data_IF_498379853025
#
_entry.id   IF_498379853025
#
_cell.length_a   1.000
_cell.length_b   1.000
_cell.length_c   1.000
_cell.angle_alpha   90.00
_cell.angle_beta   90.00
_cell.angle_gamma   90.00
#
_symmetry.space_group_name_H-M   'P 1'
#
loop_
_entity.id
_entity.type
_entity.pdbx_description
1 polymer ?
#
# COMPACT_ATOMS: atom_id res chain seq x y z
N UNK A 1 -8.36 18.37 -11.19
CA UNK A 1 -7.85 17.07 -12.42
C UNK A 1 -6.97 16.39 -11.35
N UNK A 2 -6.46 15.43 -12.50
CA UNK A 2 -5.02 14.45 -11.55
C UNK A 2 -5.83 13.55 -10.77
N UNK A 3 -4.85 12.50 -10.55
CA UNK A 3 -4.90 11.57 -9.62
C UNK A 3 -4.57 11.68 -8.03
N UNK A 4 -5.21 11.32 -7.04
CA UNK A 4 -4.75 11.15 -5.45
C UNK A 4 -4.82 9.95 -4.83
N UNK A 5 -4.22 9.21 -3.93
CA UNK A 5 -4.04 8.47 -2.97
C UNK A 5 -4.56 9.06 -2.05
N UNK A 6 -5.38 8.69 -1.07
CA UNK A 6 -5.68 9.01 -0.30
C UNK A 6 -5.75 8.25 0.96
N UNK A 7 -4.73 8.26 2.28
CA UNK A 7 -5.01 7.69 3.70
C UNK A 7 -5.24 8.16 4.55
N UNK A 8 -6.11 8.23 5.51
CA UNK A 8 -7.07 8.96 6.25
C UNK A 8 -7.26 7.94 7.41
N UNK A 9 -6.62 9.08 8.56
CA UNK A 9 -6.98 8.79 9.98
C UNK A 9 -8.39 9.85 10.81
N UNK A 10 -9.52 9.38 10.17
CA UNK A 10 -10.77 10.61 10.43
C UNK A 10 -10.85 10.75 11.85
N UNK A 11 -10.20 10.05 13.02
CA UNK A 11 -10.31 10.59 14.48
C UNK A 11 -9.42 11.93 14.95
N UNK A 12 -8.12 11.75 13.89
CA UNK A 12 -7.54 13.48 14.03
C UNK A 12 -7.63 14.42 13.01
N UNK A 13 -9.13 14.57 12.89
CA UNK A 13 -9.40 15.21 11.81
C UNK A 13 -11.00 16.11 12.69
N UNK A 14 -10.96 15.85 14.09
CA UNK A 14 -11.93 16.18 14.58
C UNK A 14 -13.59 15.62 14.46
N UNK A 15 -14.58 16.23 14.73
CA UNK A 15 -16.01 15.92 14.74
C UNK A 15 -16.07 15.92 13.07
N UNK A 16 -16.54 15.03 12.25
CA UNK A 16 -16.70 14.77 10.90
C UNK A 16 -18.72 14.50 10.79
N UNK A 17 -19.52 15.42 10.20
CA UNK A 17 -20.57 15.49 10.33
C UNK A 17 -20.87 14.35 8.87
N UNK A 18 -21.54 13.32 9.04
CA UNK A 18 -21.66 12.82 7.93
C UNK A 18 -20.32 11.68 7.57
N UNK A 19 -19.63 11.47 8.42
CA UNK A 19 -18.38 10.40 8.36
C UNK A 19 -17.30 10.14 7.22
N UNK A 20 -17.49 9.14 6.69
CA UNK A 20 -16.19 8.97 5.48
C UNK A 20 -16.52 9.52 4.46
N UNK A 21 -18.30 9.76 4.14
CA UNK A 21 -18.73 10.20 3.11
C UNK A 21 -18.21 11.32 2.48
N UNK A 22 -18.30 11.73 3.92
CA UNK A 22 -17.92 13.50 4.06
C UNK A 22 -16.20 14.08 3.60
N UNK A 23 -15.24 13.42 3.77
CA UNK A 23 -14.00 13.29 3.28
C UNK A 23 -14.03 12.56 1.71
N UNK A 24 -15.05 11.52 1.53
CA UNK A 24 -15.09 11.30 -0.06
C UNK A 24 -15.33 12.14 -0.83
N UNK A 25 -16.61 12.82 -0.56
CA UNK A 25 -16.80 14.43 -1.02
C UNK A 25 -16.47 15.39 -1.09
N UNK A 26 -15.02 15.65 -0.11
CA UNK A 26 -14.58 16.94 -0.35
C UNK A 26 -13.48 16.78 -1.16
N UNK A 27 -13.15 15.07 -1.41
CA UNK A 27 -11.34 14.86 -1.89
C UNK A 27 -11.94 15.36 -3.56
N UNK A 28 -13.28 14.57 -3.72
CA UNK A 28 -13.69 14.85 -5.05
C UNK A 28 -14.26 15.91 -5.52
N UNK A 29 -14.45 17.06 -4.64
CA UNK A 29 -14.89 18.22 -4.83
C UNK A 29 -13.77 18.75 -5.22
N UNK A 30 -12.66 18.99 -4.40
CA UNK A 30 -11.38 19.80 -4.68
C UNK A 30 -10.70 19.11 -5.73
N UNK A 31 -10.52 17.90 -6.25
CA UNK A 31 -10.44 17.32 -7.26
C UNK A 31 -11.04 17.70 -8.94
N UNK A 32 -12.05 18.10 -8.35
CA UNK A 32 -13.09 18.67 -9.94
C UNK A 32 -13.61 17.10 -10.46
N UNK A 33 -14.66 17.50 -11.53
CA UNK A 33 -14.87 16.13 -12.46
C UNK A 33 -14.02 15.65 -13.29
N UNK A 34 -12.57 16.28 -13.62
CA UNK A 34 -11.60 15.25 -14.20
C UNK A 34 -10.68 14.78 -13.11
N UNK A 35 -11.11 14.81 -11.94
CA UNK A 35 -10.80 14.20 -10.89
C UNK A 35 -10.38 13.03 -10.66
N UNK A 36 -9.48 12.13 -10.01
CA UNK A 36 -9.34 10.77 -9.82
C UNK A 36 -8.84 10.10 -7.96
N UNK A 37 -10.07 9.53 -7.59
CA UNK A 37 -9.52 9.47 -5.99
C UNK A 37 -9.06 7.82 -6.22
N UNK A 38 -7.98 7.55 -5.19
CA UNK A 38 -7.96 5.94 -5.29
C UNK A 38 -7.63 5.40 -3.86
N UNK A 39 -7.71 4.96 -2.73
CA UNK A 39 -7.48 4.26 -1.68
C UNK A 39 -6.68 2.71 -1.85
N UNK A 40 -6.22 2.44 -0.98
CA UNK A 40 -5.44 1.08 -0.33
C UNK A 40 -6.59 0.27 0.14
N UNK A 41 -6.67 -0.82 0.02
CA UNK A 41 -7.97 -1.53 0.09
C UNK A 41 -7.21 -2.50 1.11
N UNK A 42 -7.15 -3.71 0.70
CA UNK A 42 -6.32 -5.00 0.96
C UNK A 42 -7.66 -5.68 1.55
N UNK A 43 -7.79 -7.11 2.14
CA UNK A 43 -9.10 -7.80 2.32
C UNK A 43 -9.01 -8.31 3.54
N UNK A 44 -10.47 -7.74 4.71
CA UNK A 44 -10.40 -8.06 5.79
C UNK A 44 -10.53 -9.65 6.42
N UNK A 45 -11.16 -10.22 5.49
CA UNK A 45 -11.20 -11.53 5.81
C UNK A 45 -10.55 -12.60 5.49
N UNK A 46 -8.88 -12.10 5.03
CA UNK A 46 -8.23 -13.09 4.36
C UNK A 46 -8.05 -13.97 5.08
N UNK A 47 -7.80 -15.55 4.37
CA UNK A 47 -6.99 -16.26 5.12
C UNK A 47 -5.18 -15.99 5.63
N UNK A 48 -4.78 -16.61 6.98
CA UNK A 48 -3.84 -16.57 7.34
C UNK A 48 -2.40 -16.94 6.66
N UNK A 49 -1.53 -16.02 6.77
CA UNK A 49 -0.44 -15.72 5.57
C UNK A 49 0.16 -17.22 6.20
N UNK A 50 0.08 -17.67 7.11
CA UNK A 50 0.85 -19.14 7.12
C UNK A 50 -0.22 -20.19 7.50
N UNK A 51 -0.98 -20.97 7.13
CA UNK A 51 -1.84 -21.74 7.11
C UNK A 51 -0.95 -22.83 8.17
N UNK A 52 0.00 -23.02 7.78
CA UNK A 52 1.55 -24.28 8.34
C UNK A 52 1.48 -24.23 9.34
N UNK A 53 1.19 -23.38 10.27
CA UNK A 53 1.08 -23.07 11.90
C UNK A 53 -0.19 -23.39 12.42
N UNK A 54 -1.31 -23.32 11.40
CA UNK A 54 -2.79 -24.22 11.76
C UNK A 54 -2.72 -25.37 12.52
N UNK A 55 -3.24 -25.94 12.76
CA UNK A 55 -3.95 -27.56 13.23
C UNK A 55 -4.59 -28.00 12.11
N UNK A 56 -4.96 -29.31 12.04
CA UNK A 56 -4.62 -29.85 10.61
C UNK A 56 -6.33 -29.35 10.05
N UNK A 57 -6.92 -29.67 11.19
CA UNK A 57 -8.44 -29.58 11.02
C UNK A 57 -8.77 -28.08 10.73
N UNK A 58 -8.39 -27.00 11.17
CA UNK A 58 -8.98 -25.75 11.00
C UNK A 58 -7.75 -25.35 9.59
N UNK A 59 -7.11 -26.15 8.78
CA UNK A 59 -6.42 -26.13 7.57
C UNK A 59 -7.03 -26.49 6.63
N UNK A 60 -7.65 -27.41 7.15
CA UNK A 60 -8.91 -28.36 6.18
C UNK A 60 -9.65 -27.32 5.62
N UNK A 61 -10.36 -26.72 6.73
CA UNK A 61 -11.24 -26.43 6.86
C UNK A 61 -10.73 -24.43 6.02
N UNK A 62 -10.29 -24.09 6.29
CA UNK A 62 -9.43 -22.97 5.12
C UNK A 62 -9.65 -23.66 3.92
N UNK A 63 -8.53 -24.33 3.72
CA UNK A 63 -8.42 -24.78 2.03
C UNK A 63 -9.12 -25.21 1.14
N UNK A 64 -10.57 -25.95 2.00
CA UNK A 64 -11.90 -26.65 1.63
C UNK A 64 -13.03 -25.08 1.73
N UNK A 65 -13.23 -24.48 2.11
CA UNK A 65 -14.30 -23.43 2.43
C UNK A 65 -13.86 -22.09 2.20
N UNK A 66 -12.84 -21.34 2.53
CA UNK A 66 -12.49 -20.26 2.48
C UNK A 66 -13.15 -19.91 1.26
N UNK A 67 -13.69 -18.35 0.92
CA UNK A 67 -14.22 -18.03 -0.15
C UNK A 67 -13.27 -17.37 -1.04
N UNK A 68 -12.74 -17.57 -2.81
CA UNK A 68 -12.04 -16.91 -3.34
C UNK A 68 -12.25 -15.33 -2.82
N UNK A 69 -11.31 -14.50 -3.30
CA UNK A 69 -11.61 -13.45 -3.19
C UNK A 69 -12.56 -12.89 -4.36
N UNK A 70 -12.99 -11.90 -3.93
CA UNK A 70 -14.32 -11.38 -5.07
C UNK A 70 -14.07 -9.51 -4.28
N UNK A 71 -13.63 -9.17 -5.31
CA UNK A 71 -13.60 -7.41 -5.11
C UNK A 71 -14.51 -6.49 -4.55
N UNK A 72 -16.52 -7.55 -5.58
CA UNK A 72 -17.55 -6.41 -5.10
C UNK A 72 -17.85 -6.71 -3.75
N UNK A 73 -17.80 -7.60 -2.72
CA UNK A 73 -18.08 -8.03 -1.50
C UNK A 73 -16.93 -8.41 -0.65
N UNK A 74 -15.50 -8.40 -0.71
CA UNK A 74 -14.83 -8.34 0.29
C UNK A 74 -14.42 -7.07 0.70
N UNK A 75 -14.14 -7.12 2.01
CA UNK A 75 -14.42 -5.77 2.54
C UNK A 75 -12.59 -5.23 3.17
N UNK A 76 -12.51 -3.69 2.59
CA UNK A 76 -11.57 -2.89 2.56
C UNK A 76 -10.78 -3.49 4.27
N UNK A 77 -9.11 -3.62 4.74
CA UNK A 77 -9.22 -3.74 5.92
C UNK A 77 -9.32 -2.69 6.63
N UNK A 78 -9.84 -3.27 7.64
CA UNK A 78 -10.41 -1.71 8.95
C UNK A 78 -8.92 -0.71 9.40
N UNK A 79 -8.03 -1.22 9.42
CA UNK A 79 -7.03 -0.59 9.78
C UNK A 79 -6.49 0.15 8.45
N UNK A 80 -6.76 0.08 7.64
CA UNK A 80 -7.15 1.28 6.56
C UNK A 80 -7.81 2.22 6.64
N UNK A 81 -8.79 1.99 7.18
CA UNK A 81 -9.80 3.04 8.07
C UNK A 81 -10.88 3.17 7.10
N UNK A 82 -12.04 3.66 7.57
CA UNK A 82 -13.52 3.63 7.08
C UNK A 82 -13.33 4.56 5.51
N UNK A 83 -12.20 5.37 5.32
CA UNK A 83 -12.64 6.01 3.95
C UNK A 83 -12.12 5.06 2.78
N UNK A 84 -11.65 4.31 3.08
CA UNK A 84 -11.10 3.27 1.83
C UNK A 84 -12.21 1.89 1.88
N UNK A 85 -12.89 1.76 2.72
CA UNK A 85 -14.21 1.02 2.44
C UNK A 85 -15.44 1.81 1.82
N UNK A 86 -15.48 3.02 2.13
CA UNK A 86 -16.30 3.82 1.68
C UNK A 86 -16.13 4.38 -0.19
N UNK A 87 -14.66 4.46 -0.46
CA UNK A 87 -14.11 4.59 -1.67
C UNK A 87 -14.70 3.63 -2.66
N UNK A 88 -13.93 2.37 -1.95
CA UNK A 88 -14.38 0.56 -2.83
C UNK A 88 -15.68 0.29 -2.78
N UNK A 89 -16.79 0.86 -2.15
CA UNK A 89 -18.53 1.02 -2.09
C UNK A 89 -19.22 1.84 -2.67
N UNK A 90 -17.98 3.25 -3.60
CA UNK A 90 -18.57 3.94 -3.95
C UNK A 90 -19.46 4.04 -5.38
N UNK A 91 -20.35 5.25 -5.95
CA UNK A 91 -20.85 4.24 -7.64
C UNK A 91 -19.86 4.39 -8.18
N UNK A 92 -20.03 3.74 -9.03
CA UNK A 92 -18.66 3.70 -10.22
C UNK A 92 -17.22 3.56 -9.80
N UNK A 93 -17.16 3.11 -8.39
CA UNK A 93 -15.46 2.86 -8.03
C UNK A 93 -15.15 1.47 -9.06
N UNK A 94 -14.00 1.48 -9.10
CA UNK A 94 -13.23 0.26 -9.68
C UNK A 94 -12.50 0.09 -8.64
N UNK A 95 -12.10 -1.26 -8.51
CA UNK A 95 -11.23 -2.17 -7.91
C UNK A 95 -10.33 -3.02 -8.97
N UNK A 96 -8.83 -3.04 -8.67
CA UNK A 96 -7.41 -3.68 -9.25
C UNK A 96 -7.76 -4.74 -8.91
N UNK A 97 -8.37 -6.01 -8.72
CA UNK A 97 -8.45 -7.42 -8.38
C UNK A 97 -7.82 -7.66 -7.74
N UNK A 98 -6.34 -7.53 -7.10
CA UNK A 98 -5.45 -7.85 -6.46
C UNK A 98 -6.21 -8.38 -4.67
N UNK A 99 -5.83 -9.53 -4.08
CA UNK A 99 -6.75 -9.64 -2.58
C UNK A 99 -5.61 -8.82 -1.51
N UNK A 100 -4.28 -8.77 -2.02
CA UNK A 100 -3.67 -8.08 -0.81
C UNK A 100 -3.36 -6.81 -0.86
N UNK A 101 -2.54 -6.27 -2.31
CA UNK A 101 -2.46 -4.89 -2.92
C UNK A 101 -3.35 -4.27 -3.40
N UNK A 102 -4.43 -4.44 -2.86
CA UNK A 102 -5.59 -4.23 -3.54
C UNK A 102 -5.98 -2.90 -3.57
N UNK A 103 -6.29 -1.77 -4.54
CA UNK A 103 -6.93 -0.67 -4.29
C UNK A 103 -8.43 -0.13 -5.27
N UNK A 104 -9.20 0.58 -4.64
CA UNK A 104 -10.52 1.38 -5.09
C UNK A 104 -10.07 2.41 -5.98
N UNK A 105 -10.66 2.80 -6.81
CA UNK A 105 -10.65 4.17 -7.86
C UNK A 105 -11.83 4.86 -8.24
N UNK A 106 -12.01 5.62 -7.93
CA UNK A 106 -13.33 6.75 -8.48
C UNK A 106 -12.96 8.19 -9.13
N UNK A 107 -13.45 7.94 -10.33
CA UNK A 107 -13.26 9.32 -11.31
C UNK A 107 -13.09 8.68 -12.74
N UNK A 108 -12.49 9.58 -14.13
CA UNK A 108 -12.15 9.63 -15.30
C UNK A 108 -11.18 8.39 -15.30
N UNK A 109 -9.81 8.45 -14.44
CA UNK A 109 -8.57 7.25 -14.55
C UNK A 109 -8.79 6.23 -14.16
N UNK A 110 -10.15 6.33 -13.02
CA UNK A 110 -10.09 4.47 -12.56
C UNK A 110 -10.35 3.79 -13.18
N UNK A 111 -10.59 3.38 -14.24
CA UNK A 111 -10.21 1.89 -15.22
C UNK A 111 -8.66 1.71 -15.49
N UNK A 112 -8.18 3.14 -15.69
CA UNK A 112 -6.59 2.97 -15.68
C UNK A 112 -5.80 2.36 -14.51
N UNK A 113 -5.97 3.38 -13.89
CA UNK A 113 -5.08 3.12 -12.69
C UNK A 113 -5.65 1.67 -12.10
N UNK A 114 -6.22 1.15 -12.45
CA UNK A 114 -7.19 -0.40 -11.49
C UNK A 114 -6.83 -1.48 -12.37
N UNK A 115 -6.70 -1.06 -14.07
CA UNK A 115 -6.55 -1.84 -14.95
C UNK A 115 -5.55 -3.38 -14.32
N UNK A 116 -6.10 -5.05 -14.66
CA UNK A 116 -4.52 -5.26 -15.01
C UNK A 116 -3.68 -5.66 -13.42
N UNK A 117 -4.00 -5.54 -12.20
CA UNK A 117 -3.11 -5.69 -11.20
C UNK A 117 -3.01 -7.05 -11.24
N UNK A 118 -1.07 -6.84 -11.25
CA UNK A 118 -0.04 -8.57 -11.30
C UNK A 118 -0.35 -8.94 -9.86
N UNK A 119 -0.65 -9.98 -9.94
CA UNK A 119 -1.11 -11.53 -8.81
C UNK A 119 1.05 -11.46 -7.99
N UNK A 120 2.07 -11.48 -8.73
CA UNK A 120 3.17 -11.85 -8.77
C UNK A 120 4.01 -10.18 -8.42
N UNK A 121 4.38 -9.61 -7.75
CA UNK A 121 4.87 -8.58 -7.22
C UNK A 121 4.59 -7.21 -7.90
N UNK A 122 3.40 -7.08 -6.72
CA UNK A 122 2.39 -6.65 -6.78
C UNK A 122 2.16 -5.00 -5.94
N UNK A 123 3.55 -4.58 -5.87
CA UNK A 123 4.15 -3.25 -5.78
C UNK A 123 4.89 -2.60 -6.78
N UNK A 124 5.51 -3.73 -7.82
CA UNK A 124 6.78 -3.63 -8.80
C UNK A 124 5.73 -2.67 -10.32
N UNK A 125 6.32 -3.00 -11.12
CA UNK A 125 5.87 -2.31 -12.18
C UNK A 125 4.91 -3.09 -12.99
N UNK A 126 4.15 -2.05 -13.61
CA UNK A 126 3.02 -2.47 -14.27
C UNK A 126 1.54 -2.65 -13.15
N UNK A 127 1.66 -1.95 -11.90
CA UNK A 127 0.48 -1.94 -10.84
C UNK A 127 0.04 -0.69 -10.79
N UNK A 128 -0.95 -0.56 -9.67
CA UNK A 128 -1.95 0.51 -9.85
C UNK A 128 -0.81 1.77 -9.34
N UNK A 129 0.09 1.64 -8.10
CA UNK A 129 0.93 2.77 -7.46
C UNK A 129 1.86 2.63 -8.71
N UNK A 130 2.39 1.92 -9.87
CA UNK A 130 3.27 2.50 -10.99
C UNK A 130 2.59 3.36 -11.59
N UNK A 131 1.28 3.07 -12.03
CA UNK A 131 0.46 4.53 -13.24
C UNK A 131 0.09 5.77 -12.01
N UNK A 132 -0.12 5.79 -11.00
CA UNK A 132 -0.04 6.96 -9.90
C UNK A 132 0.88 7.41 -10.42
N UNK A 133 2.56 6.91 -10.20
CA UNK A 133 3.45 7.62 -10.43
C UNK A 133 3.48 8.32 -11.86
N UNK A 134 3.45 7.72 -13.19
CA UNK A 134 3.50 7.62 -14.24
C UNK A 134 2.44 8.73 -14.73
N UNK A 135 1.10 8.89 -14.14
CA UNK A 135 -0.29 10.13 -14.46
C UNK A 135 0.31 11.08 -13.88
N UNK A 136 1.76 11.14 -12.75
CA UNK A 136 2.10 12.82 -11.54
C UNK A 136 0.63 13.03 -10.61
N UNK A 137 0.54 11.73 -9.98
CA UNK A 137 -0.43 12.07 -9.29
C UNK A 137 -0.03 12.07 -7.70
N UNK A 138 -0.59 12.41 -6.99
CA UNK A 138 -0.45 12.83 -5.15
C UNK A 138 -0.98 11.30 -4.43
N UNK A 139 -0.33 11.70 -2.69
CA UNK A 139 -0.58 11.01 -1.77
C UNK A 139 -1.01 11.89 -0.86
N UNK A 140 -2.06 11.86 -0.71
CA UNK A 140 -3.04 12.76 0.34
C UNK A 140 -2.88 11.89 1.59
N UNK A 141 -2.10 12.39 2.90
CA UNK A 141 -1.98 12.28 4.15
C UNK A 141 -3.18 12.98 5.02
N UNK A 142 -4.00 12.28 5.17
CA UNK A 142 -5.20 13.13 6.19
C UNK A 142 -5.39 12.81 7.28
N UNK A 143 -4.51 13.59 8.13
CA UNK A 143 -4.18 13.09 9.67
C UNK A 143 -3.33 11.39 9.72
N UNK A 144 -3.76 10.90 9.16
CA UNK A 144 -3.05 9.30 8.97
C UNK A 144 -1.19 9.35 9.10
N UNK A 145 -0.49 8.57 9.94
CA UNK A 145 0.64 8.39 10.18
C UNK A 145 1.72 8.59 8.98
N UNK A 146 3.22 8.75 8.86
CA UNK A 146 3.89 9.06 7.76
C UNK A 146 4.17 7.66 7.67
N UNK A 147 3.97 6.24 8.67
CA UNK A 147 4.31 5.04 8.48
C UNK A 147 3.60 4.39 7.76
N UNK A 148 2.17 5.26 7.58
CA UNK A 148 1.33 4.27 6.42
C UNK A 148 1.44 4.89 4.94
N UNK A 149 2.11 5.59 4.18
CA UNK A 149 2.57 5.88 2.79
C UNK A 149 2.78 4.88 1.82
N UNK A 150 1.63 3.89 2.24
CA UNK A 150 2.34 2.71 1.03
C UNK A 150 2.67 2.83 -0.31
N UNK A 151 3.33 3.56 -1.04
CA UNK A 151 3.47 4.25 -2.23
C UNK A 151 5.24 3.80 -2.11
N UNK A 152 5.73 4.03 -0.67
CA UNK A 152 7.18 3.81 -0.24
C UNK A 152 7.78 1.99 -0.33
N UNK A 153 6.07 1.02 -0.51
CA UNK A 153 6.59 0.05 -1.15
C UNK A 153 6.70 -0.42 -2.53
N UNK A 154 6.11 0.60 -3.69
CA UNK A 154 6.04 1.33 -4.25
C UNK A 154 8.09 1.38 -5.20
N UNK A 155 8.51 2.04 -4.71
CA UNK A 155 9.77 2.34 -4.03
C UNK A 155 10.89 1.22 -3.66
N UNK A 156 10.45 0.35 -2.56
CA UNK A 156 10.83 -0.69 -2.57
C UNK A 156 10.93 -1.45 -3.62
N UNK A 157 9.99 -1.50 -4.43
CA UNK A 157 9.85 -2.74 -5.54
C UNK A 157 10.85 -2.35 -6.38
N UNK A 158 11.13 -1.07 -6.91
CA UNK A 158 11.63 -0.67 -7.99
C UNK A 158 13.01 -0.30 -7.61
N UNK A 159 13.47 0.30 -6.81
CA UNK A 159 14.78 0.15 -6.37
C UNK A 159 15.54 -0.89 -6.48
N UNK A 160 17.02 -0.82 -7.42
CA UNK A 160 18.08 -1.50 -7.58
C UNK A 160 19.10 -1.92 -6.62
N UNK A 161 18.24 -2.71 -5.85
CA UNK A 161 19.90 -2.86 -4.69
C UNK A 161 19.18 -4.67 -4.72
N UNK A 162 21.10 -5.34 -4.28
CA UNK A 162 20.45 -6.82 -4.21
C UNK A 162 20.05 -7.04 -2.50
N UNK A 163 19.81 -8.42 -2.43
CA UNK A 163 19.10 -8.83 -1.04
C UNK A 163 17.96 -8.60 -0.72
N UNK A 164 16.99 -8.25 -1.15
CA UNK A 164 15.60 -7.85 -1.42
C UNK A 164 15.25 -9.20 -0.77
N UNK A 165 14.30 -8.93 0.81
CA UNK A 165 13.29 -10.31 1.07
C UNK A 165 12.42 -9.93 0.35
N UNK A 166 11.79 -11.39 0.35
CA UNK A 166 10.59 -12.03 -0.33
C UNK A 166 10.13 -12.82 0.47
N UNK A 167 8.77 -12.36 0.52
CA UNK A 167 7.68 -13.50 0.63
C UNK A 167 6.99 -14.39 0.22
N UNK A 168 6.30 -15.73 0.27
CA UNK A 168 5.56 -16.37 -0.25
C UNK A 168 4.38 -16.65 -0.13
N UNK A 169 2.71 -16.42 -0.30
CA UNK A 169 1.41 -16.90 0.47
C UNK A 169 0.52 -17.18 -0.65
N UNK A 170 -0.22 -17.89 0.14
CA UNK A 170 -1.61 -18.51 -0.56
C UNK A 170 -2.78 -18.06 -0.77
N UNK A 171 -3.56 -17.69 -1.00
CA UNK A 171 -4.73 -17.16 -1.45
C UNK A 171 -5.88 -17.25 -2.32
N UNK A 172 -7.05 -17.63 -1.83
CA UNK A 172 -7.87 -18.09 -2.81
C UNK A 172 -8.55 -17.49 -3.37
N UNK A 173 -8.37 -17.53 -5.38
CA UNK A 173 -8.96 -16.86 -5.96
C UNK A 173 -9.62 -17.69 -7.49
N UNK A 174 -10.57 -16.70 -8.41
CA UNK A 174 -11.40 -16.65 -9.25
C UNK A 174 -9.99 -16.94 -10.25
N UNK A 175 -10.21 -17.99 -10.99
CA UNK A 175 -9.55 -18.16 -12.39
C UNK A 175 -10.63 -18.86 -13.24
N UNK A 176 -10.94 -18.13 -14.51
CA UNK A 176 -12.25 -18.79 -15.12
C UNK A 176 -13.56 -19.20 -14.58
N UNK A 177 -13.65 -18.37 -13.52
CA UNK A 177 -14.76 -18.88 -12.67
C UNK A 177 -14.58 -19.97 -11.80
N UNK A 178 -13.60 -20.40 -11.40
CA UNK A 178 -12.93 -21.41 -10.59
C UNK A 178 -12.53 -21.04 -9.50
N UNK A 179 -12.28 -21.28 -8.28
CA UNK A 179 -11.72 -20.83 -6.81
C UNK A 179 -10.59 -21.80 -6.93
N UNK A 180 -9.42 -21.21 -6.89
CA UNK A 180 -8.04 -21.93 -7.00
C UNK A 180 -7.22 -21.42 -5.96
N UNK A 181 -6.48 -21.94 -5.38
CA UNK A 181 -5.28 -21.83 -3.91
C UNK A 181 -4.27 -21.20 -4.84
N UNK A 182 -3.63 -19.90 -4.82
CA UNK A 182 -2.67 -19.19 -5.78
C UNK A 182 -1.99 -18.82 -4.78
N UNK A 183 -0.47 -19.28 -4.67
CA UNK A 183 0.64 -18.82 -4.55
C UNK A 183 1.38 -17.75 -5.09
N UNK A 184 1.10 -16.94 -4.40
CA UNK A 184 1.62 -15.44 -4.31
C UNK A 184 3.42 -14.80 -4.13
N UNK A 185 4.07 -14.10 -5.15
CA UNK A 185 4.96 -14.02 -4.41
C UNK A 185 5.82 -12.61 -4.97
N UNK A 186 5.82 -12.15 -3.54
CA UNK A 186 6.55 -9.98 -3.56
C UNK A 186 7.68 -10.08 -2.42
N UNK A 187 8.04 -8.84 -2.88
CA UNK A 187 8.54 -7.95 -1.83
C UNK A 187 7.78 -8.11 -0.19
N UNK A 188 9.17 -8.46 0.26
CA UNK A 188 8.37 -8.63 2.38
C UNK A 188 8.12 -6.63 2.58
N UNK A 189 6.58 -6.53 2.67
CA UNK A 189 5.94 -5.21 3.18
C UNK A 189 5.68 -5.38 4.16
N UNK A 190 5.43 -6.55 5.08
CA UNK A 190 5.19 -6.66 6.59
C UNK A 190 6.67 -6.39 7.38
N UNK A 191 7.58 -7.36 7.26
CA UNK A 191 8.65 -6.68 8.01
C UNK A 191 9.85 -5.73 7.54
N UNK A 192 9.76 -5.37 6.40
CA UNK A 192 10.84 -4.10 5.07
C UNK A 192 11.31 -5.66 4.36
N UNK A 193 11.31 -4.82 3.34
CA UNK A 193 12.06 -5.49 1.66
C UNK A 193 13.50 -5.41 2.31
N UNK A 194 14.12 -4.85 3.37
CA UNK A 194 15.62 -4.66 3.13
C UNK A 194 15.47 -4.39 4.88
N UNK A 195 17.29 -5.02 5.11
CA UNK A 195 17.24 -4.30 6.81
C UNK A 195 17.37 -3.18 7.02
N UNK A 196 16.68 -2.33 6.80
CA UNK A 196 16.10 -1.15 7.65
C UNK A 196 16.54 -0.76 9.05
N UNK A 197 16.44 -1.43 9.59
CA UNK A 197 16.97 -2.15 11.04
C UNK A 197 18.02 -1.61 11.77
N UNK A 198 18.87 -2.39 10.51
CA UNK A 198 20.58 -1.73 10.48
C UNK A 198 20.46 -0.13 10.26
N UNK A 199 19.79 0.40 9.73
CA UNK A 199 20.28 1.97 10.33
C UNK A 199 19.17 2.69 11.13
N UNK A 200 18.47 2.18 11.27
CA UNK A 200 17.57 3.07 11.94
C UNK A 200 17.17 2.82 13.61
N UNK A 201 17.85 1.65 13.53
CA UNK A 201 17.07 0.63 14.65
C UNK A 201 15.66 0.20 14.88
N UNK A 202 15.11 0.93 15.96
CA UNK A 202 13.43 1.37 16.03
C UNK A 202 12.46 2.33 15.10
N UNK A 203 13.14 2.83 14.28
CA UNK A 203 12.72 3.94 13.65
C UNK A 203 11.82 3.10 12.47
N UNK A 204 10.32 3.49 12.33
CA UNK A 204 9.23 2.89 11.43
C UNK A 204 10.43 3.41 10.06
N UNK A 205 10.94 2.67 8.74
CA UNK A 205 11.30 2.91 7.77
C UNK A 205 10.79 3.90 6.83
N UNK A 206 9.03 3.62 6.78
CA UNK A 206 8.45 4.40 6.10
C UNK A 206 8.52 6.02 6.51
N UNK A 207 7.98 5.45 7.23
CA UNK A 207 8.15 7.44 8.49
C UNK A 207 9.07 8.31 8.07
N UNK A 208 10.39 7.39 8.46
CA UNK A 208 11.62 8.20 8.04
C UNK A 208 11.91 8.68 6.82
N UNK A 209 11.69 7.86 6.16
CA UNK A 209 11.56 8.07 4.41
C UNK A 209 10.87 9.46 4.23
N UNK A 210 9.39 9.41 4.37
CA UNK A 210 8.62 10.04 4.23
C UNK A 210 8.55 11.53 4.84
N UNK A 211 9.09 11.71 6.59
CA UNK A 211 9.45 12.83 6.72
C UNK A 211 10.68 13.33 6.43
N UNK A 212 11.67 12.26 5.85
CA UNK A 212 12.49 12.85 5.21
C UNK A 212 12.75 13.48 3.87
N UNK A 213 11.67 12.85 2.97
CA UNK A 213 11.29 13.37 1.75
C UNK A 213 10.37 14.99 1.91
N UNK A 214 9.51 15.25 3.08
CA UNK A 214 9.02 15.94 3.53
C UNK A 214 10.00 17.56 3.78
N UNK A 215 11.02 17.11 4.97
CA UNK A 215 11.91 17.78 5.02
C UNK A 215 13.16 18.47 3.46
N UNK A 216 12.89 17.86 2.83
CA UNK A 216 13.44 17.94 1.55
C UNK A 216 12.66 18.44 0.46
N UNK A 217 11.64 18.77 1.24
CA UNK A 217 10.70 19.54 -0.18
C UNK A 217 9.94 18.82 -1.20
N UNK A 218 9.72 17.95 -1.05
CA UNK A 218 9.36 16.41 -1.68
C UNK A 218 7.94 16.31 -1.52
N UNK A 219 7.07 17.21 -0.71
CA UNK A 219 5.91 17.12 0.27
C UNK A 219 6.09 18.63 0.58
N UNK A 220 4.21 18.39 0.61
CA UNK A 220 3.88 20.02 1.78
C UNK A 220 2.75 19.58 3.10
N UNK A 221 2.88 19.93 3.63
CA UNK A 221 2.02 20.20 5.56
C UNK A 221 1.13 20.98 5.31
N UNK A 222 0.20 20.72 5.91
CA UNK A 222 -0.54 22.01 6.30
C UNK A 222 -2.13 21.17 6.98
N UNK A 223 -3.09 22.54 8.23
CA UNK A 223 -4.06 21.66 8.78
C UNK A 223 -4.83 20.93 7.71
N UNK A 224 -6.14 20.74 8.28
CA UNK A 224 -6.92 19.85 7.87
C UNK A 224 -7.92 19.32 9.19
N UNK A 225 -9.01 19.80 8.80
CA UNK A 225 -9.81 20.43 10.07
C UNK A 225 -9.06 20.35 11.73
N UNK A 226 -9.26 19.99 12.53
CA UNK A 226 -8.57 19.50 13.77
C UNK A 226 -7.13 18.59 13.98
N UNK A 227 -6.62 18.26 12.51
CA UNK A 227 -5.74 17.56 12.28
C UNK A 227 -4.78 18.18 11.02
N UNK A 228 -3.32 17.45 11.27
CA UNK A 228 -2.44 18.04 9.82
C UNK A 228 -2.38 16.68 8.63
N UNK A 229 -1.99 17.35 7.74
CA UNK A 229 -2.34 16.30 6.26
C UNK A 229 -0.47 17.05 5.83
N UNK A 230 -0.35 15.51 5.20
CA UNK A 230 0.55 15.79 4.10
C UNK A 230 0.09 15.58 3.00
N UNK A 231 0.90 16.15 1.81
CA UNK A 231 0.55 15.96 0.12
C UNK A 231 2.49 15.70 -0.05
N UNK A 232 2.27 14.53 -1.28
CA UNK A 232 3.09 14.40 -1.66
C UNK A 232 2.90 14.04 -3.24
N UNK A 233 4.01 14.31 -3.67
CA UNK A 233 3.89 14.43 -5.35
C UNK A 233 4.40 13.05 -5.68
N UNK A 234 3.49 12.27 -6.39
CA UNK A 234 3.79 10.74 -6.45
C UNK A 234 4.91 10.54 -6.57
N UNK A 235 5.46 11.35 -7.79
CA UNK A 235 6.84 11.05 -8.70
C UNK A 235 8.04 11.18 -7.54
N UNK A 236 7.74 12.40 -7.31
CA UNK A 236 9.02 12.98 -6.52
C UNK A 236 9.00 12.08 -5.29
N UNK A 237 8.08 11.49 -4.33
CA UNK A 237 8.37 10.78 -3.34
C UNK A 237 8.98 9.67 -3.86
N UNK A 238 8.91 8.94 -4.61
CA UNK A 238 9.24 7.61 -5.17
C UNK A 238 10.52 7.90 -5.79
N UNK A 239 11.24 8.82 -6.44
CA UNK A 239 12.40 8.93 -6.96
C UNK A 239 13.02 9.11 -5.49
N UNK A 240 12.59 10.17 -4.05
CA UNK A 240 13.39 10.15 -3.11
C UNK A 240 13.65 9.38 -1.95
N UNK A 241 12.82 8.49 -2.36
CA UNK A 241 12.87 7.03 -1.35
C UNK A 241 13.36 6.09 -2.88
N UNK A 242 13.61 5.37 -3.58
CA UNK A 242 14.29 4.72 -4.77
C UNK A 242 15.92 4.98 -4.19
N UNK A 243 15.81 6.85 -4.37
CA UNK A 243 17.43 7.30 -4.51
C UNK A 243 18.22 6.81 -2.43
N UNK A 244 17.11 7.01 -1.82
CA UNK A 244 17.62 7.10 -0.75
C UNK A 244 17.62 5.56 -0.49
N UNK A 245 17.22 4.23 -0.63
CA UNK A 245 17.06 3.21 -0.49
C UNK A 245 18.56 2.66 -1.27
N UNK A 246 18.81 2.73 -2.75
CA UNK A 246 20.09 2.60 -3.42
C UNK A 246 21.19 3.40 -2.59
N UNK A 247 21.26 4.06 -2.63
CA UNK A 247 22.29 5.00 -1.41
C UNK A 247 22.84 4.46 -0.45
N UNK A 248 21.67 3.51 0.44
CA UNK A 248 21.93 3.07 1.43
C UNK A 248 22.51 1.61 1.22
N UNK A 249 22.26 0.87 0.25
CA UNK A 249 21.95 -0.92 0.12
C UNK A 249 22.75 -1.29 -1.07
N UNK A 250 23.42 -0.46 -2.10
CA UNK A 250 23.55 -0.56 -3.11
C UNK A 250 24.98 -1.33 -3.35
N UNK A 251 25.46 -1.70 -2.10
CA UNK A 251 26.96 -2.64 -1.88
C UNK A 251 25.99 -3.85 -1.33
N UNK A 252 26.22 -5.34 -1.95
CA UNK A 252 26.38 -6.19 -1.57
C UNK A 252 28.02 -6.60 -0.85
N UNK A 253 28.34 -5.83 -0.16
CA UNK A 253 29.13 -5.53 0.78
C UNK A 253 29.02 -7.32 1.77
N UNK A 254 29.87 -7.70 1.76
CA UNK A 254 30.09 -9.00 3.18
C UNK A 254 30.79 -7.61 3.83
N UNK A 255 30.53 -7.68 4.94
CA UNK A 255 31.19 -7.24 6.05
C UNK A 255 31.39 -8.75 6.65
N UNK A 256 32.67 -8.92 6.48
CA UNK A 256 33.49 -10.44 6.41
C UNK A 256 33.88 -9.46 8.08
N UNK A 257 33.00 -9.74 9.14
CA UNK A 257 33.18 -9.78 10.22
C UNK A 257 33.96 -10.31 10.69
N UNK A 258 35.15 -10.57 10.72
CA UNK A 258 36.22 -11.91 11.02
C UNK A 258 35.76 -12.14 12.34
N UNK A 259 35.18 -13.86 12.38
CA UNK A 259 35.16 -14.78 13.92
C UNK A 259 36.20 -14.41 14.10
N UNK A 260 36.80 -13.86 15.67
CA UNK A 260 37.72 -13.88 16.62
C UNK A 260 37.00 -14.72 17.54
N UNK A 261 37.20 -16.12 17.11
CA UNK A 261 36.76 -17.45 18.36
C UNK A 261 37.44 -16.96 19.58
N UNK A 262 37.21 -16.49 20.84
CA UNK A 262 38.17 -16.60 22.00
C UNK A 262 37.64 -17.54 23.16
N UNK A 263 38.58 -18.28 22.98
CA UNK A 263 39.09 -19.31 24.36
C UNK A 263 38.42 -19.10 25.42
#
# INVERSE_FOLDING_TARGET
>A
GGAAMVHCRMSALGQLVGGAETVVRALLDVLGPEGTLMAYTGWQDEPPDDLGELDEEARRAHLEEHPAYDPRVALSRRDHGRVAEALRTWPDSRHSGHPEAGVAAVGPLAGNLTAGHPYDDAYGADTPYARLVELGGQVAMLGAPLESVTLVHHAEAVARVPGKRRVSYGMPVLVDDERVWRTFSDIDTSEGTLPYERLLGEEDYIEHIARSALAAGVGRSGPVGEGIAHLFEARGLVEYAVSWIEQNFASGGTTDLGWQAKR
#
